data_IF_042478599879
#
_entry.id   IF_042478599879
#
_cell.length_a   1.000
_cell.length_b   1.000
_cell.length_c   1.000
_cell.angle_alpha   90.00
_cell.angle_beta   90.00
_cell.angle_gamma   90.00
#
_symmetry.space_group_name_H-M   'P 1'
#
loop_
_entity.id
_entity.type
_entity.pdbx_description
1 polymer ?
#
# COMPACT_ATOMS: atom_id res chain seq x y z
N UNK A 1 24.03 -26.39 18.64
CA UNK A 1 22.91 -27.31 18.70
C UNK A 1 21.79 -26.60 19.09
N UNK A 2 20.33 -26.61 18.23
CA UNK A 2 18.92 -25.55 18.22
C UNK A 2 19.65 -24.29 17.56
N UNK A 3 18.82 -24.34 16.00
CA UNK A 3 17.56 -24.56 15.89
C UNK A 3 16.18 -23.40 15.90
N UNK A 4 16.52 -22.41 14.70
CA UNK A 4 15.46 -21.52 15.58
C UNK A 4 15.05 -21.12 13.15
N UNK A 5 14.23 -22.62 13.14
CA UNK A 5 13.85 -22.47 11.99
C UNK A 5 12.42 -21.94 12.09
N UNK A 6 12.56 -20.23 11.62
CA UNK A 6 11.20 -19.25 11.38
C UNK A 6 10.23 -20.07 10.84
N UNK A 7 9.31 -21.22 11.58
CA UNK A 7 8.21 -21.80 10.86
C UNK A 7 7.26 -20.38 10.43
N UNK A 8 7.01 -19.24 9.87
CA UNK A 8 6.26 -18.32 9.22
C UNK A 8 5.22 -18.89 8.82
N UNK A 9 4.09 -19.40 9.08
CA UNK A 9 3.04 -20.13 8.36
C UNK A 9 2.58 -19.12 7.65
N UNK A 10 2.95 -19.31 6.37
CA UNK A 10 2.49 -18.30 5.16
C UNK A 10 0.85 -19.07 4.44
N UNK A 11 -0.04 -18.25 5.13
CA UNK A 11 -1.20 -18.55 3.85
C UNK A 11 -1.39 -17.76 3.08
N UNK A 12 -0.62 -18.68 2.23
CA UNK A 12 -0.93 -18.13 0.65
C UNK A 12 -2.35 -18.11 0.62
N UNK A 13 -3.11 -17.30 0.04
CA UNK A 13 -4.09 -16.68 -0.45
C UNK A 13 -3.79 -16.65 -2.16
N UNK A 14 -5.16 -17.32 -2.80
CA UNK A 14 -4.74 -17.41 -4.28
C UNK A 14 -5.76 -17.19 -4.53
N UNK A 15 -5.61 -16.81 -6.45
CA UNK A 15 -6.80 -16.39 -7.17
C UNK A 15 -7.87 -17.49 -6.92
N UNK A 16 -9.20 -17.88 -7.88
CA UNK A 16 -9.31 -18.79 -8.41
C UNK A 16 -8.73 -19.01 -10.29
N UNK A 17 -7.63 -18.71 -10.76
CA UNK A 17 -6.97 -18.81 -11.58
C UNK A 17 -5.54 -19.03 -10.89
N UNK A 18 -5.32 -19.56 -9.25
CA UNK A 18 -4.52 -20.03 -8.85
C UNK A 18 -2.93 -18.70 -8.57
N UNK A 19 -3.00 -17.64 -9.12
CA UNK A 19 -2.50 -16.49 -8.52
C UNK A 19 -2.09 -15.91 -6.84
N UNK A 20 -0.93 -15.83 -6.78
CA UNK A 20 -1.29 -15.28 -5.04
C UNK A 20 -1.46 -13.49 -4.89
N UNK A 21 -2.34 -13.83 -4.30
CA UNK A 21 -2.86 -12.69 -3.40
C UNK A 21 -2.33 -12.21 -2.20
N UNK A 22 -1.49 -13.30 -2.05
CA UNK A 22 -1.12 -13.09 -0.32
C UNK A 22 0.38 -14.17 -0.50
N UNK A 23 1.74 -13.15 -0.36
CA UNK A 23 2.68 -14.10 0.05
C UNK A 23 3.15 -14.12 2.01
N UNK A 24 2.04 -13.40 2.56
CA UNK A 24 2.41 -13.40 3.95
C UNK A 24 3.45 -11.96 4.36
N UNK A 25 4.60 -12.59 5.23
CA UNK A 25 5.65 -11.80 5.38
C UNK A 25 7.41 -13.11 4.13
N UNK A 26 7.20 -13.76 3.80
CA UNK A 26 7.64 -14.21 2.67
C UNK A 26 8.71 -13.19 1.98
N UNK A 27 8.31 -12.28 1.38
CA UNK A 27 9.74 -10.80 1.08
C UNK A 27 8.46 -9.50 1.17
N UNK A 28 9.51 -8.70 1.33
CA UNK A 28 8.71 -7.21 1.00
C UNK A 28 8.49 -6.82 -0.28
N UNK A 29 9.39 -7.42 -0.71
CA UNK A 29 9.02 -7.47 -2.95
C UNK A 29 7.62 -7.86 -2.84
N UNK A 30 6.94 -6.38 -3.69
CA UNK A 30 6.27 -7.24 -4.11
C UNK A 30 5.62 -8.16 -5.49
N UNK A 31 5.10 -9.27 -5.01
CA UNK A 31 5.40 -10.15 -6.95
C UNK A 31 4.53 -9.43 -8.20
N UNK A 32 4.92 -9.99 -9.04
CA UNK A 32 4.35 -9.41 -10.40
C UNK A 32 2.57 -9.60 -10.40
N UNK A 33 2.10 -11.01 -9.65
CA UNK A 33 0.64 -11.20 -9.74
C UNK A 33 -0.35 -10.06 -9.05
N UNK A 34 -0.01 -9.65 -7.61
CA UNK A 34 -0.04 -8.76 -6.85
C UNK A 34 -0.28 -7.46 -7.52
N UNK A 35 0.96 -7.05 -7.87
CA UNK A 35 1.41 -5.64 -8.30
C UNK A 35 0.36 -5.88 -10.00
N UNK A 36 0.05 -7.02 -10.58
CA UNK A 36 -1.16 -6.89 -11.65
C UNK A 36 -2.41 -6.31 -10.71
N UNK A 37 -2.96 -7.08 -10.00
CA UNK A 37 -3.82 -7.28 -8.99
C UNK A 37 -4.30 -5.98 -8.47
N UNK A 38 -3.42 -5.15 -7.99
CA UNK A 38 -3.24 -3.88 -7.92
C UNK A 38 -3.70 -2.69 -8.38
N UNK A 39 -3.29 -2.69 -9.94
CA UNK A 39 -3.23 -1.74 -11.01
C UNK A 39 -4.72 -1.95 -11.35
N UNK A 40 -5.11 -3.05 -11.77
CA UNK A 40 -6.83 -3.44 -11.63
C UNK A 40 -7.47 -2.79 -10.85
N UNK A 41 -7.18 -2.85 -9.30
CA UNK A 41 -7.88 -2.92 -8.23
C UNK A 41 -7.91 -0.83 -8.15
N UNK A 42 -6.64 -0.47 -8.24
CA UNK A 42 -6.48 0.83 -7.66
C UNK A 42 -6.56 1.84 -9.22
N UNK A 43 -6.44 1.47 -10.45
CA UNK A 43 -6.20 2.13 -11.94
C UNK A 43 -5.56 3.49 -11.54
N UNK A 44 -4.33 3.59 -10.44
CA UNK A 44 -3.61 4.88 -9.90
C UNK A 44 -3.07 4.75 -8.91
N UNK A 45 -2.75 6.16 -8.45
CA UNK A 45 -2.65 6.85 -6.95
C UNK A 45 -3.69 6.94 -6.72
N UNK A 46 -4.24 6.33 -5.55
CA UNK A 46 -5.16 6.25 -4.48
C UNK A 46 -5.26 7.59 -3.88
N UNK A 47 -4.08 7.72 -3.56
CA UNK A 47 -4.37 9.70 -2.85
C UNK A 47 -5.28 10.73 -3.04
N UNK A 48 -6.38 10.66 -2.11
CA UNK A 48 -7.47 11.74 -2.59
C UNK A 48 -7.02 12.68 -3.90
N UNK A 49 -7.88 13.04 -4.61
CA UNK A 49 -7.69 14.11 -5.75
C UNK A 49 -6.10 13.33 -6.78
N UNK A 50 -5.67 12.56 -6.83
CA UNK A 50 -4.78 12.22 -7.45
C UNK A 50 -5.27 11.52 -8.83
N UNK A 51 -4.56 12.53 -10.03
CA UNK A 51 -5.09 11.67 -11.13
C UNK A 51 -4.02 10.60 -11.66
N UNK A 52 -2.95 10.23 -10.88
CA UNK A 52 -1.75 10.05 -11.93
C UNK A 52 -1.99 8.32 -12.31
N UNK A 53 -1.76 7.81 -13.20
CA UNK A 53 -1.81 6.11 -13.52
C UNK A 53 -0.76 5.68 -13.80
N UNK A 54 0.73 6.41 -14.14
CA UNK A 54 1.72 6.05 -14.22
C UNK A 54 3.12 6.44 -12.93
N UNK A 55 4.02 6.05 -13.00
CA UNK A 55 5.13 5.91 -11.78
C UNK A 55 4.10 5.45 -10.43
N UNK A 56 3.68 4.66 -10.41
CA UNK A 56 2.91 4.19 -8.97
C UNK A 56 3.75 3.08 -8.93
N UNK A 57 4.09 3.09 -7.31
CA UNK A 57 4.47 1.93 -6.39
C UNK A 57 3.55 1.31 -5.65
N UNK A 58 3.51 0.23 -4.80
CA UNK A 58 2.65 -0.51 -4.23
C UNK A 58 3.35 -0.22 -2.63
N UNK A 59 2.48 0.58 -1.25
CA UNK A 59 2.61 0.87 -0.09
C UNK A 59 2.06 0.18 0.43
N UNK A 60 2.69 -0.37 1.78
CA UNK A 60 2.25 -0.88 2.79
C UNK A 60 1.65 -0.14 3.99
N UNK A 61 0.55 -0.74 3.92
CA UNK A 61 -0.40 0.41 4.56
C UNK A 61 -0.18 0.24 6.10
N UNK A 62 -0.37 -1.41 6.77
CA UNK A 62 0.67 -1.54 7.75
C UNK A 62 2.25 -1.82 7.43
N UNK A 63 2.97 -1.15 7.76
CA UNK A 63 4.40 -1.32 7.00
C UNK A 63 4.91 -2.79 7.59
N UNK A 64 5.68 -2.70 6.38
CA UNK A 64 6.44 -4.34 6.33
C UNK A 64 6.94 -4.56 7.70
N UNK A 65 7.97 -3.19 8.37
CA UNK A 65 9.02 -3.46 9.48
C UNK A 65 8.27 -3.59 10.59
N UNK A 66 6.81 -3.25 10.76
CA UNK A 66 6.15 -2.94 11.63
C UNK A 66 5.26 -4.51 12.03
N UNK A 67 5.19 -5.61 10.60
CA UNK A 67 4.75 -7.09 10.92
C UNK A 67 3.59 -6.91 10.20
N UNK A 68 3.73 -5.80 9.08
CA UNK A 68 2.49 -6.28 8.16
C UNK A 68 3.48 -6.99 6.91
N UNK A 69 1.74 -7.67 6.16
CA UNK A 69 1.95 -8.48 5.32
C UNK A 69 1.78 -7.92 3.80
N UNK A 70 2.71 -8.49 3.07
CA UNK A 70 2.93 -8.68 1.51
C UNK A 70 1.92 -9.43 1.02
N UNK A 71 0.20 -8.45 0.96
CA UNK A 71 -0.93 -8.58 0.69
C UNK A 71 -1.93 -7.79 -0.06
N UNK A 72 -2.78 -7.93 -0.90
CA UNK A 72 -3.38 -7.17 -1.80
C UNK A 72 -4.32 -6.38 -0.52
N UNK A 73 -4.45 -6.73 -0.05
CA UNK A 73 -5.85 -5.92 1.14
C UNK A 73 -4.62 -5.04 2.37
N UNK A 74 -3.37 -5.07 2.16
CA UNK A 74 -2.42 -4.29 2.75
C UNK A 74 -1.37 -3.50 1.99
N UNK A 75 -1.34 -3.48 0.74
CA UNK A 75 -1.00 -2.59 -0.23
C UNK A 75 -2.33 -1.80 -1.14
N UNK A 76 -1.76 -0.41 -1.02
CA UNK A 76 -2.15 0.14 -2.07
C UNK A 76 -1.34 0.85 -2.98
N UNK A 77 -1.49 1.52 -4.01
CA UNK A 77 -0.58 2.36 -5.37
C UNK A 77 -0.63 3.67 -4.77
N UNK A 78 0.52 4.37 -4.53
CA UNK A 78 0.89 5.43 -4.45
C UNK A 78 1.84 6.03 -5.71
N UNK A 79 1.89 7.16 -6.25
CA UNK A 79 2.95 8.02 -6.90
C UNK A 79 3.97 8.24 -6.26
N UNK A 80 5.50 8.34 -6.67
CA UNK A 80 6.17 8.92 -5.45
C UNK A 80 6.12 10.13 -4.63
N UNK A 81 5.53 10.93 -5.38
CA UNK A 81 5.22 12.26 -4.35
C UNK A 81 4.10 11.44 -3.35
N UNK A 82 3.12 10.93 -3.57
CA UNK A 82 2.31 10.56 -2.28
C UNK A 82 3.00 9.53 -1.59
N UNK A 83 3.34 8.74 -2.21
CA UNK A 83 4.40 7.60 -1.12
C UNK A 83 5.08 8.13 -0.23
N UNK A 84 6.10 9.57 -0.83
CA UNK A 84 6.71 10.23 0.51
C UNK A 84 6.05 10.77 1.18
N UNK A 85 4.73 11.39 0.78
CA UNK A 85 4.17 12.53 1.75
C UNK A 85 3.83 11.19 2.59
N UNK A 86 3.36 10.21 2.81
CA UNK A 86 2.80 9.23 3.62
C UNK A 86 3.97 9.00 4.34
N UNK A 87 5.32 8.79 3.48
CA UNK A 87 6.07 8.17 4.40
C UNK A 87 7.25 9.50 5.64
N UNK A 88 6.94 10.59 5.01
CA UNK A 88 7.88 11.44 5.78
C UNK A 88 6.86 13.03 5.79
N UNK A 89 6.21 13.06 5.19
CA UNK A 89 5.36 14.25 5.29
C UNK A 89 4.08 14.51 6.46
N UNK A 90 4.03 13.25 7.49
CA UNK A 90 3.26 13.01 8.11
C UNK A 90 1.09 12.73 7.70
N UNK A 91 1.32 12.49 6.92
CA UNK A 91 0.63 11.70 6.48
C UNK A 91 0.12 10.36 6.59
N UNK A 92 -1.34 9.76 6.88
CA UNK A 92 -1.27 8.53 7.00
C UNK A 92 -2.08 7.83 5.97
N UNK A 93 -1.92 6.50 5.82
CA UNK A 93 -3.46 5.60 5.00
C UNK A 93 -3.47 4.74 6.10
N UNK A 94 -5.09 4.29 6.11
CA UNK A 94 -5.83 2.94 6.62
C UNK A 94 -6.50 2.58 5.91
N UNK A 95 -6.78 1.13 6.01
CA UNK A 95 -7.63 0.91 5.67
C UNK A 95 -9.13 0.93 6.61
N UNK A 96 -10.22 1.30 5.93
CA UNK A 96 -11.48 1.22 6.21
C UNK A 96 -12.49 -0.13 6.88
N UNK A 97 -13.10 -0.07 7.77
CA UNK A 97 -13.88 -1.39 7.93
C UNK A 97 -15.37 -1.89 6.34
N UNK A 98 -15.40 -1.19 5.42
CA UNK A 98 -15.28 -0.98 4.12
C UNK A 98 -14.91 -1.95 3.16
N UNK A 99 -12.99 -2.00 3.61
CA UNK A 99 -12.21 -2.48 2.93
C UNK A 99 -11.33 -1.29 1.90
N UNK A 100 -11.71 -0.20 2.23
CA UNK A 100 -10.96 0.52 1.52
C UNK A 100 -10.45 1.52 1.62
N UNK A 101 -9.47 2.63 1.16
CA UNK A 101 -8.19 3.14 2.45
C UNK A 101 -8.53 4.63 2.26
N UNK A 102 -8.86 4.82 3.59
CA UNK A 102 -8.38 6.55 3.77
C UNK A 102 -7.30 7.14 3.99
N UNK A 103 -7.32 8.71 3.85
CA UNK A 103 -5.88 9.18 4.04
C UNK A 103 -6.28 10.25 5.16
N UNK A 104 -5.38 10.56 5.91
CA UNK A 104 -5.36 11.90 6.93
C UNK A 104 -4.15 12.55 6.37
N UNK A 105 -4.44 13.58 6.74
CA UNK A 105 -3.06 14.87 6.92
C UNK A 105 -1.73 14.59 8.39
N UNK A 106 -0.90 15.34 8.44
CA UNK A 106 -0.03 15.34 9.74
C UNK A 106 -0.76 16.19 10.89
N UNK A 107 -2.84 15.93 11.07
CA UNK A 107 -2.65 16.66 12.10
C UNK A 107 -4.25 15.50 12.25
N UNK A 108 -3.87 14.55 11.69
CA UNK A 108 -4.65 13.17 11.61
C UNK A 108 -6.25 13.61 11.35
N UNK A 109 -6.18 14.48 10.45
CA UNK A 109 -7.89 14.87 9.77
C UNK A 109 -8.58 14.28 8.43
N UNK A 110 -9.19 13.51 8.54
CA UNK A 110 -9.12 13.19 7.33
C UNK A 110 -9.13 13.53 5.76
N UNK A 111 -8.75 13.48 5.00
CA UNK A 111 -9.12 13.87 3.74
C UNK A 111 -10.12 13.59 2.72
N UNK A 112 -10.93 14.38 2.17
CA UNK A 112 -12.08 13.78 1.80
C UNK A 112 -11.54 13.65 0.21
N UNK A 113 -12.77 12.29 -0.44
CA UNK A 113 -12.24 11.81 -1.47
C UNK A 113 -11.68 12.95 -2.48
N UNK A 114 -11.92 14.01 -2.77
CA UNK A 114 -11.77 14.80 -3.45
C UNK A 114 -11.09 15.65 -3.54
N UNK A 115 -10.45 15.15 -2.31
CA UNK A 115 -8.88 16.89 -2.17
C UNK A 115 -7.88 16.82 -3.19
N UNK A 116 -7.82 17.52 -3.65
CA UNK A 116 -6.77 17.83 -4.59
C UNK A 116 -5.37 18.29 -3.63
N UNK A 117 -4.70 17.45 -2.53
CA UNK A 117 -3.35 18.23 -2.30
C UNK A 117 -2.66 18.47 -3.07
N UNK A 118 -2.10 19.91 -2.98
CA UNK A 118 -1.01 20.43 -4.12
C UNK A 118 0.30 19.65 -3.86
N UNK A 119 0.72 19.42 -5.27
CA UNK A 119 1.39 18.89 -5.02
C UNK A 119 2.88 19.34 -5.02
N UNK A 120 3.50 18.87 -3.65
CA UNK A 120 4.47 19.85 -3.45
C UNK A 120 5.64 20.14 -4.98
N UNK A 121 5.59 21.38 -4.51
CA UNK A 121 6.76 21.86 -6.00
C UNK A 121 7.98 21.26 -5.86
N UNK A 122 8.66 20.78 -6.52
CA UNK A 122 10.24 21.17 -6.08
C UNK A 122 10.54 21.82 -6.16
N UNK A 123 10.94 22.90 -5.07
CA UNK A 123 11.50 24.20 -4.49
C UNK A 123 11.60 24.08 -3.25
N UNK A 124 12.89 23.70 -2.64
CA UNK A 124 13.78 24.20 -1.42
C UNK A 124 15.05 23.11 -1.51
#
# INVERSE_FOLDING_TARGET
MRVGCDCNVIRLQESKEGEPLSIGRRSRLVPPAIRRALRLRDDGCRFPGCTRRHFVDAHHVEHWSKGGETRLDNLVQLCREHHRLVHEGGFSCEKTPSGDFAFKDGRKRPLPHWSALPRRNAAD
#
